data_IF_026925728354
#
_entry.id   IF_026925728354
#
_cell.length_a   1.000
_cell.length_b   1.000
_cell.length_c   1.000
_cell.angle_alpha   90.00
_cell.angle_beta   90.00
_cell.angle_gamma   90.00
#
_symmetry.space_group_name_H-M   'P 1'
#
loop_
_entity.id
_entity.type
_entity.pdbx_description
1 polymer ?
#
# COMPACT_ATOMS: atom_id res chain seq x y z
N UNK A 1 -12.17 -56.56 -23.69
CA UNK A 1 -12.40 -55.39 -24.34
C UNK A 1 -12.20 -54.11 -22.88
N UNK A 2 -11.18 -53.74 -22.67
CA UNK A 2 -11.04 -52.67 -21.66
C UNK A 2 -10.86 -51.35 -22.13
N UNK A 3 -11.89 -50.47 -21.11
CA UNK A 3 -12.16 -49.18 -21.40
C UNK A 3 -11.04 -48.57 -20.35
N UNK A 4 -10.00 -47.91 -20.83
CA UNK A 4 -9.34 -47.13 -20.25
C UNK A 4 -10.30 -45.63 -20.05
N UNK A 5 -10.47 -45.50 -19.02
CA UNK A 5 -10.65 -44.06 -18.15
C UNK A 5 -9.65 -42.97 -18.44
N UNK A 6 -10.02 -41.94 -19.00
CA UNK A 6 -8.63 -40.81 -19.17
C UNK A 6 -9.11 -40.06 -17.93
N UNK A 7 -8.89 -39.79 -16.84
CA UNK A 7 -8.87 -38.66 -15.88
C UNK A 7 -8.69 -37.51 -16.30
N UNK A 8 -8.52 -36.51 -17.26
CA UNK A 8 -8.06 -35.04 -17.00
C UNK A 8 -8.20 -34.62 -16.29
N UNK A 9 -7.26 -34.03 -15.15
CA UNK A 9 -6.80 -33.48 -13.98
C UNK A 9 -6.75 -32.02 -14.69
N UNK A 10 -7.48 -31.17 -14.40
CA UNK A 10 -7.57 -29.86 -14.65
C UNK A 10 -6.66 -29.15 -13.62
N UNK A 11 -5.24 -28.82 -13.71
CA UNK A 11 -4.55 -28.20 -13.02
C UNK A 11 -5.38 -26.70 -13.16
N UNK A 12 -6.01 -26.23 -12.13
CA UNK A 12 -5.81 -24.93 -11.55
C UNK A 12 -4.94 -23.81 -11.07
N UNK A 13 -4.35 -23.04 -12.15
CA UNK A 13 -3.53 -22.26 -11.57
C UNK A 13 -4.62 -21.03 -11.22
N UNK A 14 -4.20 -21.36 -10.05
CA UNK A 14 -5.15 -19.51 -9.51
C UNK A 14 -4.07 -18.77 -8.94
N UNK A 15 -4.12 -17.70 -10.34
CA UNK A 15 -3.41 -16.47 -10.22
C UNK A 15 -4.17 -15.99 -9.01
N UNK A 16 -3.55 -15.64 -8.04
CA UNK A 16 -4.28 -14.93 -6.76
C UNK A 16 -3.82 -13.07 -7.14
N UNK A 17 -4.20 -12.99 -8.22
CA UNK A 17 -4.41 -11.43 -8.44
C UNK A 17 -4.10 -10.91 -6.77
N UNK A 18 -3.83 -9.93 -6.46
CA UNK A 18 -3.70 -9.54 -5.22
C UNK A 18 -3.89 -8.07 -5.54
N UNK A 19 -4.89 -7.58 -5.25
CA UNK A 19 -5.34 -5.93 -5.66
C UNK A 19 -4.09 -4.90 -4.65
N UNK A 20 -3.08 -4.36 -5.39
CA UNK A 20 -2.65 -3.16 -4.24
C UNK A 20 -3.24 -1.95 -3.99
N UNK A 21 -4.37 -2.03 -2.91
CA UNK A 21 -4.45 -1.21 -2.48
C UNK A 21 -3.22 0.08 -2.64
N UNK A 22 -4.01 1.43 -2.20
CA UNK A 22 -2.72 2.39 -2.52
C UNK A 22 -2.22 2.69 -0.74
N UNK A 23 -1.45 1.99 -0.48
CA UNK A 23 -0.38 1.85 0.61
C UNK A 23 0.73 1.33 -0.28
N UNK A 24 1.81 2.38 -0.06
CA UNK A 24 3.24 1.87 -0.89
C UNK A 24 3.12 -0.25 -0.58
N UNK A 25 2.70 -0.79 -1.32
CA UNK A 25 2.08 -1.96 -1.29
C UNK A 25 3.01 -2.90 -1.69
N UNK A 26 4.07 -3.40 -1.54
CA UNK A 26 4.85 -4.60 -1.68
C UNK A 26 3.89 -5.21 -2.63
N UNK A 27 4.63 -5.23 -4.08
CA UNK A 27 3.85 -5.93 -5.09
C UNK A 27 3.50 -7.61 -4.64
N UNK A 28 2.63 -7.97 -5.32
CA UNK A 28 2.03 -9.36 -4.46
C UNK A 28 3.03 -10.29 -5.07
N UNK A 29 3.86 -11.66 -4.18
CA UNK A 29 4.88 -12.54 -5.02
C UNK A 29 3.98 -13.00 -5.72
N UNK A 30 4.37 -13.60 -6.69
CA UNK A 30 3.83 -14.67 -8.18
C UNK A 30 3.65 -16.12 -6.89
N UNK A 31 2.62 -16.24 -7.30
CA UNK A 31 2.08 -17.70 -6.73
C UNK A 31 2.95 -19.14 -7.16
N UNK A 32 3.46 -19.80 -5.78
CA UNK A 32 4.48 -20.75 -6.53
C UNK A 32 3.46 -21.59 -7.81
N UNK A 33 4.58 -21.63 -8.52
CA UNK A 33 4.38 -22.26 -10.12
C UNK A 33 5.07 -23.43 -9.65
N UNK A 34 3.79 -24.81 -9.88
CA UNK A 34 4.57 -25.70 -9.75
C UNK A 34 5.59 -26.65 -10.94
N UNK A 35 6.27 -27.50 -10.44
CA UNK A 35 6.93 -27.22 -11.33
C UNK A 35 7.30 -27.98 -13.36
N UNK A 36 7.17 -27.32 -13.54
CA UNK A 36 7.45 -27.45 -14.62
C UNK A 36 9.02 -26.29 -15.14
N UNK A 37 10.03 -27.18 -15.16
CA UNK A 37 11.19 -26.19 -15.72
C UNK A 37 11.06 -25.41 -17.10
N UNK A 38 10.34 -24.15 -16.74
CA UNK A 38 10.23 -23.42 -17.56
C UNK A 38 11.73 -22.32 -17.67
N UNK A 39 12.09 -22.21 -19.27
CA UNK A 39 13.84 -20.86 -18.92
C UNK A 39 12.89 -20.17 -17.69
N UNK A 40 14.02 -19.78 -16.11
CA UNK A 40 13.71 -18.64 -15.55
C UNK A 40 13.87 -17.52 -16.22
N UNK A 41 13.15 -16.47 -16.63
CA UNK A 41 12.99 -15.43 -16.86
C UNK A 41 13.83 -14.62 -16.04
N UNK A 42 15.01 -14.19 -15.90
CA UNK A 42 15.88 -13.17 -15.26
C UNK A 42 15.20 -12.57 -14.08
N UNK A 43 14.60 -11.73 -15.04
CA UNK A 43 13.70 -10.56 -14.25
C UNK A 43 12.11 -10.47 -14.63
N UNK A 44 11.56 -10.04 -12.83
CA UNK A 44 9.91 -10.15 -14.09
C UNK A 44 9.72 -8.51 -13.38
N UNK A 45 9.25 -7.58 -14.98
CA UNK A 45 8.67 -6.09 -15.04
C UNK A 45 6.99 -6.45 -14.88
N UNK A 46 6.51 -5.75 -14.04
CA UNK A 46 5.14 -5.62 -13.75
C UNK A 46 4.49 -4.12 -13.42
N UNK A 47 3.99 -3.62 -14.41
CA UNK A 47 3.15 -1.82 -14.17
C UNK A 47 2.09 -2.33 -13.87
N UNK A 48 1.21 -1.19 -12.70
CA UNK A 48 0.01 -0.81 -12.89
C UNK A 48 -0.52 0.55 -13.41
N UNK A 49 -1.88 0.97 -13.19
CA UNK A 49 -2.33 2.25 -13.40
C UNK A 49 -3.89 1.93 -12.77
N UNK A 50 -4.35 2.63 -12.28
CA UNK A 50 -5.46 3.27 -11.59
C UNK A 50 -6.27 4.02 -11.76
N UNK A 51 -7.57 4.36 -11.58
CA UNK A 51 -8.28 5.64 -11.14
C UNK A 51 -9.58 5.27 -10.21
N UNK A 52 -9.30 6.11 -8.96
CA UNK A 52 -9.78 5.71 -7.63
C UNK A 52 -10.68 7.18 -7.38
N UNK A 53 -11.82 6.55 -6.78
CA UNK A 53 -12.84 7.63 -6.91
C UNK A 53 -12.31 9.12 -5.47
N UNK A 54 -10.81 8.37 -4.86
CA UNK A 54 -9.87 9.60 -3.60
C UNK A 54 -8.51 8.13 -3.44
N UNK A 55 -7.68 8.78 -3.26
CA UNK A 55 -7.16 8.16 -2.33
C UNK A 55 -6.61 8.36 -0.97
N UNK A 56 -6.94 7.08 -0.38
CA UNK A 56 -6.94 6.67 1.13
C UNK A 56 -5.69 5.77 1.47
N UNK A 57 -4.47 6.88 2.19
CA UNK A 57 -3.42 6.49 2.69
C UNK A 57 -3.37 6.28 4.53
N UNK A 58 -3.40 4.92 4.77
CA UNK A 58 -3.25 4.56 6.23
C UNK A 58 -4.77 5.11 7.12
N UNK A 59 -6.17 4.82 6.05
CA UNK A 59 -7.53 5.34 6.60
C UNK A 59 -7.87 6.92 6.57
N UNK A 60 -6.51 7.62 5.91
CA UNK A 60 -6.22 9.13 5.81
C UNK A 60 -6.38 9.49 4.22
N UNK A 61 -7.58 10.61 3.75
CA UNK A 61 -7.83 10.63 2.25
C UNK A 61 -6.77 11.89 1.97
N UNK A 62 -5.90 11.39 0.95
CA UNK A 62 -4.77 12.32 0.41
C UNK A 62 -4.86 13.30 -0.76
N UNK A 63 -6.59 13.19 -1.15
CA UNK A 63 -7.13 13.95 -1.86
C UNK A 63 -8.19 14.38 -2.05
N UNK A 64 -8.16 14.90 -0.36
CA UNK A 64 -9.75 15.53 0.01
C UNK A 64 -11.10 14.94 -0.84
N UNK A 65 -11.11 13.75 -0.72
CA UNK A 65 -11.96 12.71 -1.28
C UNK A 65 -12.50 13.48 -3.12
N UNK A 66 -11.00 13.66 -3.46
CA UNK A 66 -11.28 13.76 -5.32
C UNK A 66 -10.56 12.97 -6.04
N UNK A 67 -11.13 12.63 -6.96
CA UNK A 67 -9.79 11.37 -7.84
C UNK A 67 -8.81 11.67 -7.92
N UNK A 68 -8.03 10.08 -7.93
CA UNK A 68 -6.75 9.61 -8.21
C UNK A 68 -6.02 8.78 -9.15
N UNK A 69 -5.52 9.74 -9.36
CA UNK A 69 -4.74 8.71 -10.78
C UNK A 69 -3.15 8.24 -10.26
N UNK A 70 -3.45 7.17 -10.23
CA UNK A 70 -2.33 6.25 -9.83
C UNK A 70 -1.45 4.88 -10.31
N UNK A 71 -0.31 4.63 -10.04
CA UNK A 71 0.17 3.61 -10.95
C UNK A 71 1.56 3.80 -11.06
N UNK A 72 2.09 2.98 -10.66
CA UNK A 72 3.60 1.95 -10.78
C UNK A 72 4.09 1.17 -11.49
N UNK A 73 5.45 0.85 -10.80
CA UNK A 73 6.24 -0.17 -11.89
C UNK A 73 7.47 -1.08 -10.65
N UNK A 74 7.37 -2.22 -10.98
CA UNK A 74 8.00 -3.24 -10.48
C UNK A 74 9.34 -4.05 -11.00
N UNK A 75 10.16 -4.00 -10.36
CA UNK A 75 10.96 -5.06 -11.00
C UNK A 75 11.61 -6.28 -10.02
N UNK A 76 11.14 -7.57 -9.76
CA UNK A 76 11.84 -8.90 -9.31
C UNK A 76 12.99 -9.30 -9.78
N UNK A 77 13.94 -9.84 -8.97
CA UNK A 77 14.83 -10.70 -9.83
C UNK A 77 14.80 -12.25 -9.11
N UNK A 78 14.79 -13.39 -9.86
CA UNK A 78 14.66 -14.66 -9.59
C UNK A 78 15.31 -14.87 -8.05
N UNK A 79 16.42 -14.08 -7.47
CA UNK A 79 16.69 -14.22 -6.44
C UNK A 79 15.79 -13.56 -4.59
N UNK A 80 14.95 -12.87 -5.21
CA UNK A 80 13.69 -12.95 -4.11
C UNK A 80 14.25 -11.08 -3.99
N UNK A 81 15.42 -10.05 -4.66
CA UNK A 81 15.50 -8.96 -4.38
C UNK A 81 14.11 -8.23 -5.41
N UNK A 82 13.85 -7.44 -5.34
CA UNK A 82 12.92 -6.29 -6.08
C UNK A 82 13.07 -4.75 -5.70
N UNK A 83 12.71 -3.62 -6.31
CA UNK A 83 13.18 -2.55 -6.50
C UNK A 83 11.55 -1.88 -7.70
N UNK A 84 10.74 -1.13 -7.03
CA UNK A 84 9.58 -0.42 -7.49
C UNK A 84 9.49 0.86 -7.51
N UNK A 85 8.39 1.89 -8.21
CA UNK A 85 8.49 3.20 -7.90
C UNK A 85 6.88 3.54 -8.00
N UNK A 86 6.07 4.06 -7.38
CA UNK A 86 5.12 4.36 -7.24
C UNK A 86 4.49 5.57 -7.07
N UNK A 87 3.44 6.04 -7.98
CA UNK A 87 2.89 7.42 -7.69
C UNK A 87 1.58 7.81 -7.73
N UNK A 88 1.18 9.08 -7.15
CA UNK A 88 -0.45 9.50 -6.94
C UNK A 88 -0.60 11.00 -6.88
N UNK A 89 -1.81 11.71 -7.72
CA UNK A 89 -1.50 12.91 -7.46
C UNK A 89 -2.65 13.19 -5.84
N UNK A 90 -2.49 14.20 -5.35
CA UNK A 90 -2.40 14.09 -3.86
C UNK A 90 -2.51 15.51 -3.83
N UNK A 91 -3.88 16.23 -2.69
CA UNK A 91 -3.74 17.61 -2.48
C UNK A 91 -3.56 18.04 -0.99
N UNK A 92 -3.23 17.12 -0.26
CA UNK A 92 -3.59 17.13 1.75
C UNK A 92 -2.10 18.60 2.13
N UNK A 93 -1.22 18.17 1.29
CA UNK A 93 0.03 19.54 1.68
C UNK A 93 -0.30 20.70 1.28
N UNK A 94 -1.63 21.02 0.10
CA UNK A 94 -2.18 22.15 -0.09
C UNK A 94 -3.03 22.60 0.69
N UNK A 95 -3.91 21.31 1.26
CA UNK A 95 -5.12 21.47 1.95
C UNK A 95 -4.40 21.77 3.61
N UNK A 96 -3.03 21.39 3.88
CA UNK A 96 -2.58 22.13 5.24
C UNK A 96 -1.83 23.62 4.86
N UNK A 97 -1.71 24.22 4.19
CA UNK A 97 -1.22 25.25 3.83
C UNK A 97 0.61 25.23 4.21
N UNK A 98 1.11 24.22 3.78
CA UNK A 98 2.41 23.94 4.01
C UNK A 98 3.32 24.25 2.63
N UNK A 99 2.60 24.34 1.35
CA UNK A 99 3.18 24.83 0.02
C UNK A 99 3.09 26.15 -0.52
N UNK A 100 3.97 26.58 -1.16
CA UNK A 100 3.85 27.44 -1.72
C UNK A 100 3.50 27.52 -3.23
N UNK A 101 4.25 26.11 -4.28
CA UNK A 101 3.82 25.83 -5.29
C UNK A 101 4.04 24.11 -5.44
N UNK A 102 3.73 23.79 -6.39
CA UNK A 102 3.78 22.77 -6.82
C UNK A 102 2.94 21.39 -5.49
N UNK A 103 4.05 20.02 -5.34
CA UNK A 103 3.79 19.64 -4.28
C UNK A 103 2.19 18.75 -4.20
N UNK A 104 2.17 18.60 -5.35
CA UNK A 104 0.40 17.54 -6.01
C UNK A 104 0.55 16.93 -6.26
N UNK A 105 1.97 16.13 -5.46
CA UNK A 105 2.27 14.65 -6.24
C UNK A 105 2.72 13.52 -5.26
N UNK A 106 2.74 12.47 -4.85
CA UNK A 106 3.52 11.81 -3.90
C UNK A 106 4.20 10.96 -5.05
N UNK A 107 5.80 10.63 -5.38
CA UNK A 107 6.35 9.88 -5.77
C UNK A 107 7.04 8.70 -4.71
N UNK A 108 6.46 7.40 -4.92
CA UNK A 108 7.83 6.30 -3.86
C UNK A 108 8.55 5.63 -4.89
N UNK A 109 9.82 5.66 -4.12
CA UNK A 109 10.74 4.37 -4.27
C UNK A 109 11.01 3.67 -3.63
N UNK A 110 10.75 1.88 -3.56
CA UNK A 110 11.33 1.18 -2.34
C UNK A 110 12.20 0.09 -3.36
N UNK A 111 12.15 -0.57 -2.40
CA UNK A 111 13.23 -1.72 -2.75
C UNK A 111 13.38 -2.84 -1.21
N UNK A 112 13.77 -4.13 -1.82
CA UNK A 112 13.77 -4.99 -0.50
C UNK A 112 13.99 -6.40 -0.93
N UNK A 113 13.83 -7.40 -0.10
CA UNK A 113 14.31 -8.97 -0.22
C UNK A 113 12.77 -9.46 0.15
N UNK A 114 12.58 -10.69 -0.66
CA UNK A 114 11.42 -11.27 -0.46
C UNK A 114 12.10 -12.53 -0.18
N UNK A 115 11.61 -13.48 0.99
CA UNK A 115 12.03 -14.87 0.91
C UNK A 115 10.29 -15.69 1.39
N UNK A 116 10.38 -16.86 0.55
CA UNK A 116 9.46 -17.68 0.82
C UNK A 116 10.23 -19.25 1.23
N UNK A 117 9.28 -19.51 3.02
CA UNK A 117 9.79 -20.24 3.67
C UNK A 117 9.21 -21.74 3.01
N UNK A 118 8.43 -21.71 2.69
CA UNK A 118 7.29 -22.36 1.95
C UNK A 118 5.90 -21.80 1.38
N UNK A 119 5.24 -22.44 0.82
CA UNK A 119 3.98 -22.18 0.14
C UNK A 119 2.78 -21.26 0.46
N UNK A 120 2.51 -21.49 2.19
CA UNK A 120 2.08 -20.51 3.16
C UNK A 120 2.67 -19.57 3.16
N UNK A 121 4.22 -19.85 3.99
CA UNK A 121 5.06 -19.02 5.01
C UNK A 121 6.07 -17.89 3.88
N UNK A 122 6.12 -16.13 4.13
CA UNK A 122 7.37 -15.95 3.42
C UNK A 122 6.98 -14.69 4.29
N UNK A 123 8.29 -14.02 4.03
CA UNK A 123 9.10 -12.59 5.19
C UNK A 123 9.18 -11.52 3.63
N UNK A 124 8.71 -10.21 3.98
CA UNK A 124 9.51 -9.22 3.15
C UNK A 124 10.23 -8.25 4.14
N UNK A 125 11.02 -7.50 3.69
CA UNK A 125 12.13 -6.76 4.30
C UNK A 125 12.68 -5.31 3.32
N UNK A 126 12.72 -4.58 3.36
CA UNK A 126 12.83 -3.02 2.59
C UNK A 126 12.86 -2.05 3.43
N UNK A 127 12.87 -1.46 2.43
CA UNK A 127 13.12 0.21 2.60
C UNK A 127 12.50 0.98 1.68
N UNK A 128 10.97 2.26 2.19
CA UNK A 128 10.50 2.84 1.51
C UNK A 128 10.88 4.48 1.40
N UNK A 129 10.99 5.41 0.37
CA UNK A 129 11.36 6.49 0.21
C UNK A 129 9.96 6.87 0.13
N UNK A 130 9.02 8.02 0.35
CA UNK A 130 8.10 9.00 0.23
C UNK A 130 8.93 9.90 -0.26
N UNK A 131 8.35 10.60 -1.22
CA UNK A 131 8.85 11.81 -2.12
C UNK A 131 7.62 12.74 -2.42
N UNK A 132 8.09 14.14 -1.96
CA UNK A 132 6.83 14.82 -2.14
C UNK A 132 7.56 15.89 -2.63
N UNK A 133 7.19 16.37 -4.20
CA UNK A 133 7.95 17.34 -5.04
C UNK A 133 7.73 18.32 -5.11
N UNK A 134 7.57 19.66 -4.69
CA UNK A 134 7.45 20.74 -4.40
C UNK A 134 8.04 21.91 -3.81
N UNK A 135 8.27 23.09 -3.60
CA UNK A 135 8.28 24.38 -2.92
C UNK A 135 7.73 24.61 -1.78
N UNK A 136 7.84 24.36 -0.68
CA UNK A 136 7.89 24.64 0.80
C UNK A 136 8.13 25.82 1.09
N UNK A 137 6.75 26.36 1.96
CA UNK A 137 6.98 27.36 2.99
C UNK A 137 8.50 28.03 3.85
N UNK A 138 8.77 28.53 4.35
CA UNK A 138 9.73 28.87 5.02
C UNK A 138 9.48 28.22 6.68
N UNK A 139 10.49 27.46 6.90
CA UNK A 139 10.43 26.96 8.61
C UNK A 139 9.88 25.67 8.55
N UNK A 140 9.11 25.12 7.49
CA UNK A 140 8.36 23.88 7.48
C UNK A 140 8.98 22.60 7.14
N UNK A 141 8.73 22.02 7.83
CA UNK A 141 9.59 20.90 7.93
C UNK A 141 8.95 19.61 6.34
N UNK A 142 9.99 19.34 6.19
CA UNK A 142 9.78 18.85 4.28
C UNK A 142 8.90 17.28 5.14
N UNK A 143 7.99 17.02 4.27
CA UNK A 143 6.89 15.93 4.15
C UNK A 143 7.88 14.30 3.81
N UNK A 144 8.86 14.29 3.42
CA UNK A 144 9.58 12.84 2.89
C UNK A 144 9.55 12.50 4.21
N UNK A 145 9.49 11.50 3.52
CA UNK A 145 9.80 10.33 4.88
C UNK A 145 10.79 8.77 4.50
N UNK A 146 11.57 8.36 5.21
CA UNK A 146 11.95 7.04 4.84
C UNK A 146 11.70 5.98 5.47
N UNK A 147 10.89 5.03 5.70
CA UNK A 147 10.73 3.79 6.47
C UNK A 147 11.56 2.29 5.70
N UNK A 148 11.94 1.85 6.95
CA UNK A 148 12.64 0.40 6.92
C UNK A 148 11.02 0.23 7.36
N UNK A 149 10.84 -1.34 6.69
CA UNK A 149 10.12 -1.92 7.23
C UNK A 149 10.61 -3.81 7.19
N UNK A 150 9.53 -4.27 7.87
CA UNK A 150 9.77 -6.22 7.64
C UNK A 150 7.83 -6.33 7.49
N UNK A 151 8.10 -7.69 7.44
CA UNK A 151 6.39 -7.99 7.14
C UNK A 151 6.85 -10.04 7.06
N UNK A 152 5.87 -10.49 7.85
CA UNK A 152 5.89 -11.26 7.64
C UNK A 152 4.12 -12.01 7.07
N UNK A 153 4.30 -13.00 5.94
CA UNK A 153 2.91 -13.27 5.34
C UNK A 153 2.70 -14.60 5.41
N UNK A 154 1.20 -15.18 6.20
CA UNK A 154 0.79 -16.69 5.91
C UNK A 154 -0.31 -16.42 4.99
N UNK A 155 -0.22 -17.36 3.98
CA UNK A 155 -1.23 -17.33 2.73
C UNK A 155 -1.70 -15.86 2.67
N UNK A 156 -2.86 -15.78 2.82
CA UNK A 156 -3.86 -14.55 2.54
C UNK A 156 -3.60 -13.22 3.52
N UNK A 157 -3.15 -13.51 4.71
CA UNK A 157 -2.39 -12.56 5.86
C UNK A 157 -1.24 -12.20 5.70
N UNK A 158 -1.45 -10.67 5.82
CA UNK A 158 0.40 -10.20 5.98
C UNK A 158 0.27 -9.21 7.17
N UNK A 159 1.26 -9.02 8.03
CA UNK A 159 2.01 -8.20 8.96
C UNK A 159 2.89 -7.75 9.27
N UNK A 160 3.22 -6.30 8.73
CA UNK A 160 4.14 -5.47 8.52
C UNK A 160 3.79 -4.77 9.79
N UNK A 161 5.28 -4.30 9.68
CA UNK A 161 5.60 -3.09 10.59
C UNK A 161 6.71 -2.02 9.59
N UNK A 162 6.34 -0.90 9.65
CA UNK A 162 7.11 -0.22 9.29
C UNK A 162 7.57 1.30 10.41
N UNK A 163 9.22 1.47 10.30
CA UNK A 163 10.05 2.10 11.14
C UNK A 163 10.10 3.55 10.46
N UNK A 164 9.69 4.67 10.86
CA UNK A 164 10.45 5.77 10.03
C UNK A 164 12.13 6.09 10.83
N UNK A 165 12.73 5.89 9.63
CA UNK A 165 14.12 6.35 10.04
C UNK A 165 14.51 8.21 9.85
N UNK A 166 13.21 8.38 9.37
CA UNK A 166 13.40 9.96 9.42
C UNK A 166 12.07 10.45 9.51
N UNK A 167 12.19 12.30 9.97
CA UNK A 167 10.71 12.59 10.42
C UNK A 167 9.62 12.05 9.28
N UNK A 168 8.55 11.86 10.07
CA UNK A 168 7.60 11.44 9.66
C UNK A 168 6.35 12.55 8.66
N UNK A 169 6.01 12.27 7.66
CA UNK A 169 5.16 13.68 6.81
C UNK A 169 4.98 14.46 7.44
N UNK A 170 6.43 15.52 7.44
CA UNK A 170 6.68 16.69 7.93
C UNK A 170 6.40 17.16 9.20
N UNK A 171 6.00 16.23 10.22
CA UNK A 171 5.80 15.94 11.73
C UNK A 171 7.23 16.71 12.23
N UNK A 172 7.94 17.54 12.88
CA UNK A 172 9.05 17.81 12.92
C UNK A 172 9.40 17.20 14.74
N UNK A 173 10.57 16.01 14.64
CA UNK A 173 11.78 15.51 15.80
C UNK A 173 10.77 14.17 15.91
N UNK A 174 9.99 14.01 14.37
CA UNK A 174 9.23 12.52 14.47
C UNK A 174 9.40 11.27 13.68
N UNK A 175 11.11 11.62 13.71
CA UNK A 175 11.83 10.01 13.78
C UNK A 175 11.65 8.73 15.00
N UNK A 176 11.71 7.91 14.60
CA UNK A 176 11.35 6.90 15.02
C UNK A 176 9.89 6.26 15.52
N UNK A 177 8.83 7.34 14.55
CA UNK A 177 7.67 6.98 14.40
C UNK A 177 7.23 5.68 13.58
N UNK A 178 5.85 4.73 14.24
CA UNK A 178 5.96 3.54 13.68
C UNK A 178 4.51 3.39 12.98
N UNK A 179 4.39 2.50 11.67
CA UNK A 179 3.20 1.90 11.25
C UNK A 179 2.47 0.52 11.83
N UNK A 180 1.94 -0.31 12.31
CA UNK A 180 2.03 -1.87 12.11
C UNK A 180 0.36 -2.12 11.30
N UNK A 181 0.55 -2.82 10.44
CA UNK A 181 -0.71 -3.29 9.59
C UNK A 181 -0.54 -4.70 9.94
N UNK A 182 -2.29 -4.99 9.67
CA UNK A 182 -2.09 -6.04 9.66
C UNK A 182 -3.52 -6.55 8.59
N UNK A 183 -2.86 -7.19 7.41
CA UNK A 183 -4.03 -7.16 6.66
C UNK A 183 -4.24 -8.24 5.98
N UNK A 184 -5.64 -8.75 5.60
CA UNK A 184 -6.17 -9.98 5.02
C UNK A 184 -6.39 -9.54 3.50
N UNK A 185 -6.08 -10.70 2.20
CA UNK A 185 -6.73 -10.99 0.95
C UNK A 185 -7.61 -12.07 1.26
N UNK A 186 -8.66 -12.27 1.29
CA UNK A 186 -9.25 -14.03 1.40
C UNK A 186 -10.03 -13.99 -0.07
N UNK A 187 -9.60 -15.22 -0.47
CA UNK A 187 -10.51 -14.99 -1.79
C UNK A 187 -11.97 -15.98 -1.49
N UNK A 188 -12.82 -14.80 -2.27
CA UNK A 188 -13.67 -15.77 -1.70
C UNK A 188 -13.97 -16.41 -3.37
N UNK A 189 -13.67 -15.91 -4.17
CA UNK A 189 -14.36 -16.89 -5.23
C UNK A 189 -13.10 -17.02 -6.32
N UNK A 190 -12.53 -17.27 -7.56
CA UNK A 190 -11.41 -17.36 -7.85
C UNK A 190 -11.31 -15.78 -8.51
N UNK A 191 -12.67 -15.03 -8.66
CA UNK A 191 -12.85 -13.88 -9.17
C UNK A 191 -13.40 -12.65 -8.32
N UNK A 192 -13.36 -13.14 -6.83
CA UNK A 192 -13.55 -12.12 -5.56
C UNK A 192 -12.73 -12.45 -4.63
N UNK A 193 -12.13 -11.02 -4.04
CA UNK A 193 -11.56 -11.26 -3.05
C UNK A 193 -12.09 -10.18 -2.02
N UNK A 194 -12.24 -10.95 -0.66
CA UNK A 194 -12.32 -9.87 0.31
C UNK A 194 -11.34 -9.40 1.08
N UNK A 195 -11.08 -8.37 0.83
CA UNK A 195 -9.93 -7.26 1.22
C UNK A 195 -10.15 -6.49 2.29
N UNK A 196 -9.61 -6.99 3.68
CA UNK A 196 -9.64 -6.48 5.24
C UNK A 196 -8.55 -5.47 6.03
N UNK A 197 -8.06 -4.45 6.11
CA UNK A 197 -7.12 -4.20 7.43
C UNK A 197 -7.35 -3.41 8.45
N UNK A 198 -6.58 -3.56 9.66
CA UNK A 198 -6.02 -2.73 10.67
C UNK A 198 -4.85 -1.86 10.96
N UNK A 199 -5.01 -1.00 11.10
CA UNK A 199 -3.31 -0.63 11.41
C UNK A 199 -3.22 0.53 12.40
N UNK A 200 -2.34 0.62 13.16
CA UNK A 200 -1.77 1.55 13.94
C UNK A 200 -0.84 2.52 13.85
N UNK A 201 -0.67 3.92 13.47
CA UNK A 201 -0.02 4.91 13.88
C UNK A 201 0.34 5.08 14.75
N UNK A 202 2.00 5.28 15.03
CA UNK A 202 2.38 6.27 16.54
C UNK A 202 3.21 7.19 16.02
N UNK A 203 3.45 8.39 15.96
CA UNK A 203 4.24 9.15 16.23
C UNK A 203 5.28 9.27 17.60
N UNK A 204 6.37 9.37 17.32
CA UNK A 204 7.32 10.28 18.11
C UNK A 204 7.46 11.30 18.14
N UNK A 205 8.55 11.76 19.24
CA UNK A 205 9.40 13.10 19.44
C UNK A 205 8.28 14.17 20.10
N UNK A 206 8.78 15.44 20.14
CA UNK A 206 7.80 16.59 20.44
C UNK A 206 8.02 17.76 19.61
N UNK A 207 6.87 18.50 19.37
CA UNK A 207 6.57 19.63 18.47
C UNK A 207 6.28 20.66 19.38
N UNK A 208 6.63 22.08 19.55
CA UNK A 208 6.54 22.83 20.30
C UNK A 208 6.27 22.57 21.99
N UNK A 209 7.33 21.56 22.42
CA UNK A 209 7.05 21.12 23.76
C UNK A 209 5.84 20.24 24.23
N UNK A 210 5.01 19.69 23.36
CA UNK A 210 3.96 18.51 23.18
C UNK A 210 4.60 17.33 22.27
N UNK A 211 3.82 16.45 23.21
CA UNK A 211 4.14 15.36 22.30
C UNK A 211 3.29 14.95 21.34
N UNK A 212 3.89 14.53 20.13
CA UNK A 212 3.35 14.11 18.88
C UNK A 212 2.02 13.21 18.42
N UNK A 213 2.56 12.11 19.86
CA UNK A 213 1.74 11.00 19.51
C UNK A 213 0.13 11.60 20.58
N UNK A 214 0.25 12.50 21.12
CA UNK A 214 -0.87 12.82 21.82
C UNK A 214 -2.51 13.43 20.76
N UNK A 215 -1.89 13.94 19.68
CA UNK A 215 -2.92 14.34 18.53
C UNK A 215 -3.20 13.30 17.28
N UNK A 216 -1.79 12.82 17.34
CA UNK A 216 -1.21 12.25 15.70
C UNK A 216 -1.62 10.54 15.81
N UNK A 217 -1.55 9.98 17.13
CA UNK A 217 -1.47 8.41 17.26
C UNK A 217 -2.76 8.16 16.78
N UNK A 218 -3.01 7.01 16.06
CA UNK A 218 -4.66 6.65 15.70
C UNK A 218 -4.57 5.41 15.10
N UNK A 219 -5.67 4.58 15.21
CA UNK A 219 -5.35 3.08 14.37
C UNK A 219 -6.82 3.83 13.35
N UNK A 220 -6.90 2.70 12.35
CA UNK A 220 -7.09 3.03 11.29
C UNK A 220 -7.96 1.68 10.85
N UNK A 221 -9.10 0.91 9.79
CA UNK A 221 -9.55 -0.33 9.68
C UNK A 221 -10.07 0.11 7.97
N UNK A 222 -10.32 -1.39 7.08
CA UNK A 222 -10.85 -0.79 6.07
C UNK A 222 -11.54 -2.08 5.84
N UNK A 223 -12.15 -1.99 5.28
CA UNK A 223 -13.02 -3.75 4.50
C UNK A 223 -13.78 -3.48 3.09
N UNK A 224 -13.37 -4.09 1.94
CA UNK A 224 -13.68 -3.97 0.57
C UNK A 224 -13.61 -5.47 -0.11
N UNK A 225 -14.01 -5.51 -0.92
CA UNK A 225 -14.01 -6.05 -2.28
C UNK A 225 -13.46 -5.99 -3.67
N UNK A 226 -12.55 -6.75 -4.45
CA UNK A 226 -12.19 -6.90 -5.51
C UNK A 226 -12.67 -7.57 -6.27
N UNK A 227 -13.07 -6.61 -7.65
CA UNK A 227 -13.34 -8.58 -8.60
C UNK A 227 -12.09 -8.12 -9.87
N UNK A 228 -11.75 -9.43 -9.78
CA UNK A 228 -10.51 -9.32 -11.39
C UNK A 228 -10.99 -9.94 -12.28
N UNK A 229 -11.20 -9.69 -13.33
CA UNK A 229 -11.68 -9.35 -14.63
C UNK A 229 -10.63 -10.02 -15.45
N UNK A 230 -11.06 -10.65 -16.75
CA UNK A 230 -10.11 -10.82 -17.33
C UNK A 230 -9.00 -9.88 -18.01
N UNK A 231 -8.15 -10.00 -18.51
CA UNK A 231 -7.04 -9.25 -19.00
C UNK A 231 -6.15 -8.24 -18.00
N UNK A 232 -6.18 -8.50 -16.74
CA UNK A 232 -5.59 -8.19 -15.76
C UNK A 232 -6.12 -6.69 -15.34
N UNK A 233 -7.60 -6.54 -15.80
CA UNK A 233 -8.24 -5.12 -14.66
C UNK A 233 -9.29 -5.82 -13.58
N UNK A 234 -9.01 -4.67 -12.92
CA UNK A 234 -9.67 -4.89 -10.99
C UNK A 234 -10.65 -3.57 -11.07
N UNK A 235 -11.67 -4.20 -10.67
CA UNK A 235 -12.49 -3.57 -10.06
C UNK A 235 -13.22 -3.39 -8.43
N UNK A 236 -12.48 -2.69 -7.50
CA UNK A 236 -12.98 -2.80 -6.07
C UNK A 236 -14.10 -1.71 -5.63
N UNK A 237 -14.31 -1.81 -4.58
CA UNK A 237 -14.73 -0.26 -3.57
C UNK A 237 -14.58 -1.29 -2.21
N UNK A 238 -14.12 -0.62 -1.49
CA UNK A 238 -13.91 -0.73 -0.13
C UNK A 238 -14.63 0.72 0.84
N UNK A 239 -14.53 0.50 1.68
CA UNK A 239 -14.95 1.66 3.09
C UNK A 239 -13.92 1.45 4.19
N UNK A 240 -13.80 2.90 4.70
CA UNK A 240 -12.41 2.78 5.45
C UNK A 240 -12.42 4.17 6.80
N UNK A 241 -12.64 4.02 7.77
CA UNK A 241 -12.42 4.76 8.97
C UNK A 241 -11.36 5.23 9.99
N UNK A 242 -11.36 5.94 11.05
CA UNK A 242 -10.00 6.03 11.35
C UNK A 242 -10.02 6.41 12.97
N UNK A 243 -9.43 6.67 14.06
CA UNK A 243 -9.94 7.24 14.77
C UNK A 243 -8.57 8.19 14.85
N UNK A 244 -8.77 9.08 13.81
CA UNK A 244 -7.46 10.50 14.02
C UNK A 244 -8.15 11.33 14.83
N UNK A 245 -7.51 12.11 15.15
CA UNK A 245 -8.07 13.17 16.08
C UNK A 245 -8.65 14.59 15.02
N UNK A 246 -9.55 14.98 15.46
CA UNK A 246 -10.22 16.32 14.81
C UNK A 246 -8.68 17.58 14.95
N UNK A 247 -7.84 17.56 16.46
CA UNK A 247 -6.84 18.60 16.43
C UNK A 247 -5.53 18.03 15.55
N UNK A 248 -5.36 17.23 14.82
CA UNK A 248 -4.14 16.91 14.52
C UNK A 248 -4.58 16.40 12.95
N UNK A 249 -5.68 16.28 12.55
CA UNK A 249 -6.26 15.39 11.04
C UNK A 249 -7.12 16.35 10.71
N UNK A 250 -7.61 17.58 10.90
CA UNK A 250 -8.39 18.56 10.17
C UNK A 250 -7.64 19.44 9.10
N UNK A 251 -7.44 19.05 7.97
CA UNK A 251 -7.21 19.74 6.85
C UNK A 251 -8.56 20.53 5.77
N UNK A 252 -8.13 21.94 5.33
CA UNK A 252 -9.20 22.50 4.50
C UNK A 252 -10.65 22.24 4.97
N UNK A 253 -10.98 22.42 7.22
CA UNK A 253 -12.16 22.30 7.24
C UNK A 253 -12.53 20.95 7.75
N UNK A 254 -12.25 19.72 7.09
CA UNK A 254 -12.59 18.55 7.52
C UNK A 254 -11.82 17.66 7.82
N UNK A 255 -11.59 16.98 9.24
CA UNK A 255 -11.21 15.96 9.81
C UNK A 255 -10.89 14.85 8.61
N UNK A 256 -9.54 14.13 7.70
CA UNK A 256 -9.31 13.50 6.89
C UNK A 256 -9.19 12.35 7.28
N UNK A 257 -9.07 11.61 8.24
CA UNK A 257 -9.65 10.20 9.00
C UNK A 257 -10.93 10.20 9.11
N UNK A 258 -11.91 10.28 8.88
CA UNK A 258 -13.20 10.14 8.87
C UNK A 258 -13.44 9.08 7.41
N UNK A 259 -14.90 8.30 8.57
CA UNK A 259 -15.57 7.36 7.76
C UNK A 259 -15.95 8.21 6.21
N UNK A 260 -15.15 6.71 5.04
CA UNK A 260 -15.44 6.91 3.76
C UNK A 260 -15.52 5.64 3.02
N UNK A 261 -15.94 6.23 1.61
CA UNK A 261 -16.14 4.85 0.86
C UNK A 261 -14.74 5.27 -0.40
N UNK A 262 -14.58 4.46 -1.12
CA UNK A 262 -13.59 4.36 -2.22
C UNK A 262 -14.13 3.37 -3.15
N UNK A 263 -14.11 4.09 -4.41
CA UNK A 263 -14.42 2.91 -5.88
C UNK A 263 -13.06 3.32 -7.14
N UNK A 264 -12.63 2.11 -7.20
CA UNK A 264 -12.11 2.07 -8.26
C UNK A 264 -11.45 1.36 -9.40
N UNK A 265 -10.91 1.45 -10.52
CA UNK A 265 -10.30 0.69 -11.44
C UNK A 265 -9.21 0.47 -11.61
N UNK A 266 -8.57 -0.23 -11.92
CA UNK A 266 -6.65 -0.81 -11.94
C UNK A 266 -6.47 -1.76 -13.10
N UNK A 267 -6.02 -1.30 -13.61
CA UNK A 267 -5.15 -2.38 -14.87
C UNK A 267 -3.60 -2.79 -14.30
N UNK A 268 -3.11 -4.35 -14.06
CA UNK A 268 -2.06 -4.17 -14.41
C UNK A 268 -1.94 -5.37 -15.92
N UNK A 269 -0.30 -5.06 -16.09
CA UNK A 269 0.45 -5.57 -17.05
C UNK A 269 2.37 -6.16 -16.89
#
# INVERSE_FOLDING_TARGET
MKLHSATCIATLAAIATITSNAQAQTAPAPAPASAEVKPVEPYTITGNFGIYSQYIFRGLTQTDRKPAFQGGFDLATPGGFYAGTWGSNISWLHDAGVVDHGASLEWDFYGGYKYAFNDDWGMDVGVLQYWYPGDYLEGVTKPNTTELYIAGNWKWVSLKYSHAVSNTFGIPDSHNSWYLDLSANYPLTETWTLNTHVGRQEYKGQTNGFNNGDNLNYTDWKVGVTYAAAGGWNFGAYYTDSTAKDAGYTLAGRNIGKATGTAFVQKTF
#
